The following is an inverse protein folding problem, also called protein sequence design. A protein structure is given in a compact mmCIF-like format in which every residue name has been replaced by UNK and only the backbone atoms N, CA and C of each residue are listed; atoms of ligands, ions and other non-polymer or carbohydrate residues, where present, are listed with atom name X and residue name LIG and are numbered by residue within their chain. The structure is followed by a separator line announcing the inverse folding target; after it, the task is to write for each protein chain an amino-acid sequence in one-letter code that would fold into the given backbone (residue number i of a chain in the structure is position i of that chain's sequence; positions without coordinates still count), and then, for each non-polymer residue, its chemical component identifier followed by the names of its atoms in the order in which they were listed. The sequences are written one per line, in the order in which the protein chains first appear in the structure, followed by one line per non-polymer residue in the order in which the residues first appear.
data_IF_447039244723
#
_entry.id   IF_447039244723
#
_cell.length_a   1.000
_cell.length_b   1.000
_cell.length_c   1.000
_cell.angle_alpha   90.00
_cell.angle_beta   90.00
_cell.angle_gamma   90.00
#
_symmetry.space_group_name_H-M   'P 1'
#
loop_
_entity.id
_entity.type
_entity.pdbx_description
1 polymer ?
#
# COMPACT_ATOMS: atom_id res chain seq x y z
N UNK A 1 18.57 -37.83 3.89
CA UNK A 1 19.19 -37.69 4.90
C UNK A 1 20.62 -36.46 4.64
N UNK A 2 22.11 -37.49 4.56
CA UNK A 2 22.66 -36.93 3.96
C UNK A 2 23.15 -36.15 3.13
N UNK A 3 22.32 -36.25 1.40
CA UNK A 3 22.04 -35.42 0.47
C UNK A 3 21.27 -33.68 0.91
N UNK A 4 19.86 -34.14 1.60
CA UNK A 4 19.44 -32.85 1.90
C UNK A 4 20.16 -31.66 2.82
N UNK A 5 21.51 -32.27 3.81
CA UNK A 5 22.23 -31.45 4.60
C UNK A 5 23.05 -31.00 3.94
N UNK A 6 23.56 -31.20 2.27
CA UNK A 6 24.68 -30.41 2.04
C UNK A 6 23.94 -29.21 0.64
N UNK A 7 22.88 -29.33 0.38
CA UNK A 7 21.90 -28.34 0.24
C UNK A 7 21.73 -27.02 0.88
N UNK A 8 21.57 -27.12 1.76
CA UNK A 8 21.25 -26.25 3.13
C UNK A 8 22.20 -25.59 3.17
N UNK A 9 23.77 -26.27 2.92
CA UNK A 9 24.86 -25.69 3.82
C UNK A 9 25.14 -24.21 2.80
N UNK A 10 24.61 -24.40 1.45
CA UNK A 10 24.77 -23.25 0.26
C UNK A 10 23.86 -22.36 0.39
N UNK A 11 23.12 -22.33 1.36
CA UNK A 11 21.59 -21.57 1.00
C UNK A 11 22.51 -19.82 2.26
N UNK A 12 22.72 -19.11 1.29
CA UNK A 12 23.25 -17.65 1.77
C UNK A 12 21.60 -16.57 2.27
N UNK A 13 21.77 -16.61 4.16
CA UNK A 13 20.47 -16.02 4.12
C UNK A 13 20.57 -14.23 4.29
N UNK A 14 20.14 -13.77 3.67
CA UNK A 14 19.70 -11.87 3.51
C UNK A 14 18.82 -11.57 4.47
N UNK A 15 19.27 -10.08 5.18
CA UNK A 15 17.85 -9.41 6.02
C UNK A 15 18.00 -8.34 5.18
N UNK A 16 17.08 -7.90 4.16
CA UNK A 16 17.01 -6.37 4.45
C UNK A 16 16.22 -5.56 5.78
N UNK A 17 17.20 -4.21 6.23
CA UNK A 17 16.85 -3.45 7.26
C UNK A 17 16.38 -2.33 6.58
N UNK A 18 15.44 -1.67 7.59
CA UNK A 18 14.90 -0.22 7.03
C UNK A 18 13.69 0.37 8.21
N UNK A 19 13.61 0.88 8.13
CA UNK A 19 12.38 1.95 8.72
C UNK A 19 11.44 1.31 8.47
N UNK A 20 10.11 1.84 8.55
CA UNK A 20 8.82 1.22 8.23
C UNK A 20 8.40 2.44 6.72
N UNK A 21 8.16 1.22 5.95
CA UNK A 21 7.45 2.10 4.70
C UNK A 21 8.99 2.72 3.57
N UNK A 22 10.20 1.67 4.31
CA UNK A 22 10.92 2.35 3.70
C UNK A 22 11.44 1.66 2.64
N UNK A 23 10.78 0.86 1.27
CA UNK A 23 10.62 0.03 0.69
C UNK A 23 10.72 -1.24 0.42
N UNK A 24 11.01 -2.04 1.55
CA UNK A 24 11.73 -2.91 1.67
C UNK A 24 10.65 -4.54 1.13
N UNK A 25 9.50 -4.34 1.10
CA UNK A 25 8.14 -5.05 0.58
C UNK A 25 8.70 -5.00 -1.17
N UNK A 26 8.89 -3.83 -1.61
CA UNK A 26 8.76 -3.50 -3.07
C UNK A 26 10.38 -4.23 -3.73
N UNK A 27 11.55 -4.23 -2.88
CA UNK A 27 12.84 -4.66 -3.44
C UNK A 27 12.40 -6.30 -3.55
N UNK A 28 12.02 -6.49 -1.81
CA UNK A 28 11.66 -8.17 -2.38
C UNK A 28 10.39 -8.61 -3.58
N UNK A 29 9.39 -7.72 -3.47
CA UNK A 29 8.81 -7.96 -5.14
C UNK A 29 9.30 -8.21 -6.22
N UNK A 30 10.44 -6.61 -6.29
CA UNK A 30 11.44 -6.78 -7.29
C UNK A 30 12.30 -7.75 -7.82
N UNK A 31 12.78 -8.47 -6.53
CA UNK A 31 13.37 -10.26 -6.25
C UNK A 31 12.86 -10.78 -7.45
N UNK A 32 11.55 -10.94 -6.04
CA UNK A 32 11.17 -12.28 -6.84
C UNK A 32 10.32 -11.99 -8.32
N UNK A 33 10.08 -11.13 -9.27
CA UNK A 33 9.90 -10.71 -10.26
C UNK A 33 11.14 -10.78 -11.32
N UNK A 34 12.54 -10.57 -11.01
CA UNK A 34 13.52 -10.50 -11.49
C UNK A 34 14.19 -12.17 -11.68
N UNK A 35 14.17 -12.73 -10.10
CA UNK A 35 15.00 -14.45 -9.88
C UNK A 35 14.09 -15.44 -9.63
N UNK A 36 12.84 -15.47 -10.03
CA UNK A 36 11.75 -16.42 -9.66
C UNK A 36 10.67 -16.32 -10.86
N UNK A 37 9.75 -16.90 -10.52
CA UNK A 37 8.53 -16.97 -11.84
C UNK A 37 7.14 -15.75 -11.40
N UNK A 38 8.17 -14.75 -11.45
CA UNK A 38 7.30 -13.45 -11.12
C UNK A 38 6.18 -13.83 -10.30
N UNK A 39 4.67 -13.52 -10.37
CA UNK A 39 3.36 -13.71 -9.48
C UNK A 39 2.47 -14.23 -10.54
N UNK A 40 1.92 -15.25 -9.94
CA UNK A 40 0.96 -16.18 -10.39
C UNK A 40 -0.64 -15.40 -10.15
N UNK A 41 -1.73 -15.55 -10.46
CA UNK A 41 -2.79 -15.01 -10.85
C UNK A 41 -3.44 -15.47 -9.39
N UNK A 42 -3.51 -16.13 -8.80
CA UNK A 42 -3.77 -16.09 -6.89
C UNK A 42 -3.63 -15.02 -6.36
N UNK A 43 -2.30 -14.93 -6.46
CA UNK A 43 -1.28 -13.70 -5.94
C UNK A 43 -1.67 -12.23 -6.31
N UNK A 44 -2.02 -12.43 -7.93
CA UNK A 44 -2.64 -10.79 -8.51
C UNK A 44 -3.97 -10.75 -7.96
N UNK A 45 -4.74 -11.58 -7.88
CA UNK A 45 -5.45 -11.61 -6.86
C UNK A 45 -5.69 -11.00 -5.69
N UNK A 46 -5.03 -11.48 -5.34
CA UNK A 46 -4.86 -11.31 -3.73
C UNK A 46 -4.36 -9.76 -3.51
N UNK A 47 -4.20 -9.25 -4.49
CA UNK A 47 -3.63 -7.70 -4.20
C UNK A 47 -4.86 -7.18 -4.79
N UNK A 48 -5.68 -7.03 -5.53
CA UNK A 48 -6.86 -6.32 -5.80
C UNK A 48 -7.73 -5.86 -4.41
N UNK A 49 -8.04 -6.91 -3.48
CA UNK A 49 -8.02 -6.03 -1.67
C UNK A 49 -7.15 -4.97 -1.29
N UNK A 50 -6.02 -5.32 -1.48
CA UNK A 50 -5.21 -4.85 -1.17
C UNK A 50 -5.51 -3.13 -1.69
N UNK A 51 -5.15 -2.87 -3.44
CA UNK A 51 -5.37 -2.08 -3.60
C UNK A 51 -6.60 -1.17 -3.99
N UNK A 52 -7.99 -1.96 -3.72
CA UNK A 52 -9.30 -1.10 -3.14
C UNK A 52 -8.79 -0.69 -1.67
N UNK A 53 -8.64 -1.27 -0.73
CA UNK A 53 -8.38 -0.67 0.74
C UNK A 53 -7.44 0.44 0.52
N UNK A 54 -6.06 0.33 -0.16
CA UNK A 54 -5.17 1.51 -0.81
C UNK A 54 -5.78 2.98 -1.05
N UNK A 55 -6.99 2.27 -1.95
CA UNK A 55 -7.69 3.76 -2.73
C UNK A 55 -8.92 4.45 -1.76
N UNK A 56 -9.07 3.51 -0.97
CA UNK A 56 -10.33 4.12 0.33
C UNK A 56 -9.63 4.93 0.97
N UNK A 57 -8.36 4.19 1.60
CA UNK A 57 -8.24 4.78 2.80
C UNK A 57 -6.96 5.99 2.12
N UNK A 58 -6.58 6.02 0.88
CA UNK A 58 -6.11 7.22 0.21
C UNK A 58 -7.04 8.21 0.39
N UNK A 59 -7.98 8.12 -0.52
CA UNK A 59 -9.74 9.15 -0.45
C UNK A 59 -9.65 9.50 1.26
N UNK A 60 -9.51 8.96 1.94
CA UNK A 60 -9.88 9.11 3.45
C UNK A 60 -9.13 10.27 4.22
N UNK A 61 -7.73 9.67 3.76
CA UNK A 61 -7.10 10.91 4.45
C UNK A 61 -6.91 12.16 3.07
N UNK A 62 -7.08 12.14 2.36
CA UNK A 62 -7.53 13.43 1.52
C UNK A 62 -8.54 14.12 2.15
N UNK A 63 -9.73 13.24 2.31
CA UNK A 63 -10.80 14.20 2.55
C UNK A 63 -10.89 14.49 3.95
N UNK A 64 -10.22 14.00 5.17
CA UNK A 64 -9.67 14.30 6.54
C UNK A 64 -8.98 15.74 6.56
N UNK A 65 -7.95 15.70 5.60
CA UNK A 65 -6.73 16.62 5.75
C UNK A 65 -7.88 17.87 4.71
N UNK A 66 -7.97 17.63 3.80
CA UNK A 66 -8.59 18.94 2.86
C UNK A 66 -9.86 19.82 3.99
N UNK A 67 -10.70 18.90 5.51
CA UNK A 67 -11.38 19.38 5.87
C UNK A 67 -10.80 19.96 7.34
N UNK A 68 -9.39 19.31 7.89
CA UNK A 68 -8.44 20.20 8.50
C UNK A 68 -8.14 21.36 7.98
N UNK A 69 -7.55 21.34 6.70
CA UNK A 69 -7.13 22.75 6.18
C UNK A 69 -8.16 23.57 5.87
N UNK A 70 -9.59 23.62 5.96
CA UNK A 70 -10.34 24.30 5.74
C UNK A 70 -10.63 25.18 6.88
N UNK A 71 -10.63 24.50 8.36
CA UNK A 71 -10.68 24.86 9.72
C UNK A 71 -9.27 25.75 9.93
N UNK A 72 -8.27 25.86 9.28
CA UNK A 72 -6.95 26.01 10.14
C UNK A 72 -6.61 27.28 9.35
N UNK A 73 -6.87 26.94 7.65
CA UNK A 73 -6.44 28.32 6.84
C UNK A 73 -7.20 29.41 6.49
N UNK A 74 -6.64 30.46 6.48
CA UNK A 74 -7.49 32.19 6.13
C UNK A 74 -7.76 32.37 5.08
N UNK A 75 -7.09 31.27 4.00
CA UNK A 75 -8.00 30.82 3.02
C UNK A 75 -8.43 29.60 2.82
N UNK A 76 -9.30 29.42 3.68
CA UNK A 76 -11.20 28.12 3.65
C UNK A 76 -11.26 27.65 1.98
N UNK A 77 -11.82 28.81 1.35
CA UNK A 77 -12.24 28.63 0.05
C UNK A 77 -11.37 27.65 -0.59
N UNK A 78 -10.21 27.68 -0.54
CA UNK A 78 -9.62 26.16 -1.45
C UNK A 78 -9.55 24.85 -0.77
N UNK A 79 -9.80 24.58 0.41
CA UNK A 79 -10.15 23.22 1.05
C UNK A 79 -11.17 22.98 1.04
N UNK A 80 -12.30 23.91 0.56
CA UNK A 80 -13.57 23.38 0.50
C UNK A 80 -13.82 22.49 -0.34
N UNK A 81 -14.54 21.67 0.11
CA UNK A 81 -14.87 20.13 -0.97
C UNK A 81 -16.21 20.53 -1.19
N UNK A 82 -16.53 20.38 -2.62
CA UNK A 82 -17.29 21.19 -3.39
C UNK A 82 -18.85 19.48 -3.03
N UNK A 83 -19.91 20.38 -3.25
CA UNK A 83 -21.36 19.48 -2.81
C UNK A 83 -21.25 18.46 -3.50
N UNK A 84 -21.06 17.90 -4.72
CA UNK A 84 -21.24 16.93 -5.69
C UNK A 84 -19.79 15.75 -4.64
N UNK A 85 -18.86 16.15 -4.15
CA UNK A 85 -17.92 15.83 -3.59
C UNK A 85 -17.97 14.89 -2.14
N UNK A 86 -18.64 16.06 -1.59
CA UNK A 86 -19.51 15.72 -0.11
C UNK A 86 -20.46 14.40 -0.21
N UNK A 87 -21.56 14.31 -1.46
CA UNK A 87 -22.14 13.16 -1.03
C UNK A 87 -21.16 11.41 -1.78
N UNK A 88 -20.42 11.58 -2.30
CA UNK A 88 -19.64 10.85 -2.79
C UNK A 88 -18.36 10.18 -1.56
N UNK A 89 -17.89 11.46 -0.71
CA UNK A 89 -17.23 11.10 0.57
C UNK A 89 -17.62 10.59 1.18
N UNK A 90 -18.61 11.18 1.87
CA UNK A 90 -19.72 10.45 2.95
C UNK A 90 -19.95 9.04 2.56
N UNK A 91 -20.86 8.70 1.01
CA UNK A 91 -20.72 6.84 1.33
C UNK A 91 -19.55 6.60 1.49
N UNK A 92 -18.58 6.75 1.04
CA UNK A 92 -16.95 6.14 0.86
C UNK A 92 -16.77 5.90 2.00
N UNK A 93 -17.02 7.00 3.10
CA UNK A 93 -16.75 6.82 4.63
C UNK A 93 -17.09 5.85 5.79
N UNK A 94 -18.87 5.77 5.11
CA UNK A 94 -19.52 5.08 5.94
C UNK A 94 -19.89 3.79 5.27
N UNK A 95 -19.40 3.40 4.36
CA UNK A 95 -19.15 1.94 3.76
C UNK A 95 -18.36 1.05 4.35
#
# INVERSE_FOLDING_TARGET
ILQETKAEQHIHKLLLLGAGESGKSTIFKQIKLLFQTGFDEAELRSYTSVIHANVYQTIKILYEGAKELSQVESDSSKYVISPDNQVCAYSLLNS
#
